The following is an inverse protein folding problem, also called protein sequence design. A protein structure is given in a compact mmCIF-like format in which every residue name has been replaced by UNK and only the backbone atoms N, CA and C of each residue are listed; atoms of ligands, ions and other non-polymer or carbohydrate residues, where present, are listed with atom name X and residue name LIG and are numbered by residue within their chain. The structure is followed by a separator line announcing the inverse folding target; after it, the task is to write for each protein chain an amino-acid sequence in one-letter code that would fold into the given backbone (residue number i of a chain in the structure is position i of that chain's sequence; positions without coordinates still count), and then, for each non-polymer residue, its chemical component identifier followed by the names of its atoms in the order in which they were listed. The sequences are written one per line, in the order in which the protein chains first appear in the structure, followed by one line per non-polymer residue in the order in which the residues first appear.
data_IF_503861703003
#
_entry.id   IF_503861703003
#
_cell.length_a   1.000
_cell.length_b   1.000
_cell.length_c   1.000
_cell.angle_alpha   90.00
_cell.angle_beta   90.00
_cell.angle_gamma   90.00
#
_symmetry.space_group_name_H-M   'P 1'
#
loop_
_entity.id
_entity.type
_entity.pdbx_description
1 polymer ?
#
# COMPACT_ATOMS: atom_id res chain seq x y z
N UNK A 1 -7.56 11.47 -5.72
CA UNK A 1 -8.78 11.40 -5.16
C UNK A 1 -8.62 10.22 -4.06
N UNK A 2 -7.97 11.11 -2.58
CA UNK A 2 -7.67 10.63 -1.32
C UNK A 2 -8.95 9.93 -1.33
N UNK A 3 -9.52 9.24 -1.63
CA UNK A 3 -10.31 8.05 -1.01
C UNK A 3 -10.05 7.60 0.58
N UNK A 4 -11.16 8.01 1.30
CA UNK A 4 -11.07 7.52 3.02
C UNK A 4 -11.61 6.21 2.69
N UNK A 5 -11.01 4.92 3.05
CA UNK A 5 -11.10 3.95 3.05
C UNK A 5 -10.49 2.94 4.17
N UNK A 6 -11.42 2.03 4.74
CA UNK A 6 -11.25 0.47 5.65
C UNK A 6 -10.91 -0.45 5.03
N UNK A 7 -9.58 -0.89 5.74
CA UNK A 7 -9.45 -2.22 5.04
C UNK A 7 -10.08 -3.18 6.42
N UNK A 8 -10.80 -4.17 5.67
CA UNK A 8 -12.00 -5.24 6.35
C UNK A 8 -11.07 -6.37 5.93
N UNK A 9 -10.56 -6.38 6.98
CA UNK A 9 -9.51 -8.29 7.29
C UNK A 9 -7.96 -8.11 6.52
N UNK A 10 -7.99 -9.17 6.21
CA UNK A 10 -6.60 -8.90 6.25
C UNK A 10 -6.00 -8.70 4.25
N UNK A 11 -5.06 -8.35 4.03
CA UNK A 11 -4.81 -7.93 3.03
C UNK A 11 -3.70 -9.54 2.33
N UNK A 12 -3.99 -10.09 1.14
CA UNK A 12 -3.92 -11.18 0.65
C UNK A 12 -3.26 -11.00 -0.67
N UNK A 13 -2.53 -12.16 -1.39
CA UNK A 13 -2.04 -12.26 -2.74
C UNK A 13 -0.71 -10.78 -2.75
N UNK A 14 0.05 -10.83 -1.64
CA UNK A 14 1.07 -10.04 -1.39
C UNK A 14 2.05 -9.75 -2.34
N UNK A 15 2.61 -8.82 -3.29
CA UNK A 15 3.71 -9.53 -4.31
C UNK A 15 4.48 -8.44 -4.08
N UNK A 16 5.54 -8.48 -4.23
CA UNK A 16 6.85 -7.14 -3.97
C UNK A 16 7.20 -6.77 -5.43
N UNK A 17 6.56 -5.05 -5.47
CA UNK A 17 6.94 -4.83 -7.52
C UNK A 17 8.01 -4.22 -7.54
N UNK A 18 9.06 -3.46 -6.29
CA UNK A 18 10.43 -3.35 -5.77
C UNK A 18 10.80 -3.03 -4.75
N UNK A 19 12.12 -3.04 -4.72
CA UNK A 19 13.05 -2.75 -3.23
C UNK A 19 13.88 -1.78 -3.65
N UNK A 20 14.58 -1.04 -2.30
CA UNK A 20 15.29 -0.10 -2.07
C UNK A 20 15.80 0.62 -3.97
N UNK A 21 16.49 0.36 -4.50
CA UNK A 21 17.21 1.74 -5.77
C UNK A 21 15.93 1.47 -6.85
N UNK A 22 15.28 0.37 -6.73
CA UNK A 22 14.05 0.11 -7.76
C UNK A 22 12.89 0.95 -7.77
N UNK A 23 13.04 1.73 -6.43
CA UNK A 23 12.03 2.40 -6.02
C UNK A 23 12.24 3.98 -6.47
N UNK A 24 11.68 4.73 -7.82
CA UNK A 24 11.99 5.27 -8.06
C UNK A 24 11.91 6.96 -7.06
N UNK A 25 11.25 6.63 -6.18
CA UNK A 25 11.04 7.64 -5.34
C UNK A 25 12.00 7.61 -3.90
N UNK A 26 12.66 6.54 -3.47
CA UNK A 26 13.23 6.24 -2.29
C UNK A 26 13.70 7.11 -1.59
N UNK A 27 14.42 8.00 -2.11
CA UNK A 27 14.84 9.43 -1.85
C UNK A 27 14.18 10.26 -1.09
N UNK A 28 12.84 10.37 -0.99
CA UNK A 28 11.27 10.89 -1.03
C UNK A 28 10.99 10.49 0.50
N UNK A 29 10.84 8.81 0.42
CA UNK A 29 10.43 7.94 1.01
C UNK A 29 11.30 7.86 2.29
N UNK A 30 12.97 8.29 2.41
CA UNK A 30 13.92 7.83 3.01
C UNK A 30 13.75 9.15 3.89
N UNK A 31 13.30 10.63 3.41
CA UNK A 31 13.39 11.75 3.97
C UNK A 31 12.01 11.85 4.91
N UNK A 32 10.81 11.22 4.55
CA UNK A 32 9.77 11.57 5.01
C UNK A 32 9.81 10.70 6.37
N UNK A 33 10.19 8.83 5.94
CA UNK A 33 9.57 8.27 7.41
C UNK A 33 11.03 8.30 7.50
N UNK A 34 12.28 7.99 7.30
CA UNK A 34 14.00 7.48 7.83
C UNK A 34 14.20 6.59 6.72
N UNK A 35 15.60 6.17 7.12
CA UNK A 35 16.07 4.96 6.31
C UNK A 35 15.66 3.52 6.66
N UNK A 36 15.67 2.71 6.06
CA UNK A 36 15.29 1.53 5.68
C UNK A 36 15.36 0.66 4.44
N UNK A 37 15.07 -0.48 4.96
CA UNK A 37 14.76 -1.46 3.62
C UNK A 37 12.96 -1.59 2.61
N UNK A 38 13.11 -0.11 2.21
CA UNK A 38 12.14 -0.28 1.52
C UNK A 38 11.47 -0.97 0.70
N UNK A 39 10.40 -1.68 0.73
CA UNK A 39 9.81 -2.09 -0.54
C UNK A 39 8.26 -1.61 -1.20
N UNK A 40 8.49 -1.55 -2.07
CA UNK A 40 6.92 -1.33 -2.76
C UNK A 40 6.14 -2.34 -3.46
N UNK A 41 5.27 -2.71 -2.46
CA UNK A 41 4.28 -4.09 -2.37
C UNK A 41 2.89 -3.48 -2.91
N UNK A 42 2.42 -4.84 -3.56
CA UNK A 42 0.74 -4.43 -4.10
C UNK A 42 0.50 -5.65 -3.13
N UNK A 43 -1.16 -6.02 -3.59
CA UNK A 43 -1.64 -6.61 -2.72
C UNK A 43 -2.93 -6.64 -2.35
N UNK A 44 -3.89 -7.76 -2.56
CA UNK A 44 -5.43 -7.26 -2.54
C UNK A 44 -5.93 -7.74 -1.06
N UNK A 45 -7.18 -6.57 -1.03
CA UNK A 45 -7.49 -6.57 0.47
C UNK A 45 -9.27 -6.43 -0.09
N UNK A 46 -9.95 -6.60 0.86
CA UNK A 46 -11.73 -6.34 1.05
C UNK A 46 -11.49 -4.63 1.79
N UNK A 47 -11.84 -3.64 0.98
CA UNK A 47 -12.18 -2.52 1.78
C UNK A 47 -13.88 -1.83 1.98
N UNK A 48 -14.17 -1.45 3.15
CA UNK A 48 -14.90 -0.33 3.36
C UNK A 48 -14.99 0.87 2.91
N UNK A 49 -15.70 1.70 1.62
CA UNK A 49 -15.51 2.67 1.76
C UNK A 49 -16.41 4.07 2.41
N UNK A 50 -16.38 4.96 2.21
CA UNK A 50 -17.67 6.18 3.11
C UNK A 50 -19.21 5.83 3.25
N UNK A 51 -19.10 5.27 1.55
CA UNK A 51 -20.65 5.16 1.37
C UNK A 51 -21.21 4.13 2.40
N UNK A 52 -19.82 2.91 2.98
CA UNK A 52 -20.56 1.85 3.50
C UNK A 52 -20.67 0.42 2.47
N UNK A 53 -20.22 0.55 1.37
CA UNK A 53 -19.83 -0.53 -0.22
C UNK A 53 -18.84 -0.86 0.96
N UNK A 54 -18.99 -2.18 0.27
CA UNK A 54 -17.59 -3.28 -0.01
C UNK A 54 -17.10 -3.60 -1.26
N UNK A 55 -15.98 -3.30 -1.24
CA UNK A 55 -15.11 -3.71 -2.58
C UNK A 55 -14.13 -4.45 -2.32
N UNK A 56 -13.36 -5.56 -3.20
CA UNK A 56 -12.12 -5.95 -3.52
C UNK A 56 -11.47 -5.27 -4.67
N UNK A 57 -10.33 -4.78 -3.66
CA UNK A 57 -9.39 -3.88 -4.66
C UNK A 57 -7.65 -4.10 -4.58
N UNK A 58 -7.51 -3.76 -5.55
CA UNK A 58 -5.33 -3.97 -5.01
C UNK A 58 -4.99 -3.19 -5.16
N UNK A 59 -4.32 -3.22 -3.79
CA UNK A 59 -3.89 -1.48 -3.18
C UNK A 59 -2.26 -1.91 -3.92
N UNK A 60 -1.37 -0.71 -3.51
CA UNK A 60 -0.19 -0.42 -3.95
C UNK A 60 0.47 0.39 -2.67
N UNK A 61 1.35 -0.66 -1.86
CA UNK A 61 1.99 1.21 -0.49
C UNK A 61 3.71 0.64 -0.47
N UNK A 62 4.02 1.29 0.05
CA UNK A 62 5.45 1.06 0.44
C UNK A 62 5.58 0.43 2.14
N UNK A 63 6.42 -0.30 2.49
CA UNK A 63 7.09 -0.59 3.64
C UNK A 63 8.11 -0.97 4.14
N UNK A 64 8.52 -0.44 5.48
CA UNK A 64 10.25 -1.01 5.64
C UNK A 64 10.03 -1.70 7.21
N UNK A 65 11.21 -2.21 7.08
CA UNK A 65 11.14 -3.22 8.64
C UNK A 65 11.42 -2.12 9.54
N UNK A 66 10.31 -1.65 10.69
CA UNK A 66 10.43 -1.09 11.50
C UNK A 66 9.61 0.28 11.71
N UNK A 67 9.26 0.49 10.18
CA UNK A 67 8.77 1.66 10.11
C UNK A 67 7.14 1.33 9.22
N UNK A 68 7.10 0.10 8.96
CA UNK A 68 5.05 -0.41 8.83
C UNK A 68 4.91 0.37 7.20
N UNK A 69 3.49 -0.01 7.27
CA UNK A 69 2.90 0.26 5.70
C UNK A 69 2.59 1.75 5.51
N UNK A 70 3.59 2.08 4.52
CA UNK A 70 3.08 3.94 4.34
C UNK A 70 2.48 3.92 2.58
N UNK A 71 1.76 5.03 2.79
CA UNK A 71 1.19 5.62 1.19
C UNK A 71 0.53 4.17 0.77
N UNK A 72 -0.36 3.79 1.63
CA UNK A 72 -1.35 3.01 1.14
C UNK A 72 -2.75 3.71 0.17
N UNK A 73 -2.31 3.12 -1.07
CA UNK A 73 -3.56 3.33 -2.29
C UNK A 73 -4.20 2.62 -3.07
N UNK A 74 -5.40 2.59 -2.91
CA UNK A 74 -6.26 1.58 -4.27
C UNK A 74 -5.62 1.55 -5.39
N UNK A 75 -5.63 1.08 -6.52
CA UNK A 75 -5.17 0.64 -7.83
C UNK A 75 -5.94 0.68 -8.48
N UNK A 76 -6.89 -0.90 -8.68
CA UNK A 76 -7.64 -1.33 -9.14
C UNK A 76 -8.94 -1.89 -7.89
N UNK A 77 -10.20 -1.64 -9.31
CA UNK A 77 -11.52 -2.60 -8.12
C UNK A 77 -11.40 -3.90 -9.10
N UNK A 78 -11.29 -5.15 -8.02
CA UNK A 78 -11.74 -6.24 -8.40
C UNK A 78 -12.72 -6.86 -8.77
N UNK A 79 -14.08 -5.99 -8.20
CA UNK A 79 -15.74 -6.74 -8.23
C UNK A 79 -15.66 -6.38 -9.80
#
# INVERSE_FOLDING_TARGET
MNEDFEIVGDIEEIETIAVGSRIREIARLRKAFGVGRWRKLKGVATVRLEDGTIHRVEHHWYEAHGLGRKKLKIKEYLD
#
